data_IF_614394547445
#
_entry.id   IF_614394547445
#
_cell.length_a   1.000
_cell.length_b   1.000
_cell.length_c   1.000
_cell.angle_alpha   90.00
_cell.angle_beta   90.00
_cell.angle_gamma   90.00
#
_symmetry.space_group_name_H-M   'P 1'
#
loop_
_entity.id
_entity.type
_entity.pdbx_description
1 polymer ?
#
# COMPACT_ATOMS: atom_id res chain seq x y z
N UNK A 1 41.33 -23.25 -29.78
CA UNK A 1 41.78 -21.97 -28.47
C UNK A 1 42.15 -23.02 -27.46
N UNK A 2 43.86 -22.78 -27.10
CA UNK A 2 44.39 -23.85 -26.12
C UNK A 2 43.99 -22.94 -24.67
N UNK A 3 43.82 -23.68 -23.91
CA UNK A 3 43.85 -23.41 -22.20
C UNK A 3 44.74 -23.17 -21.67
N UNK A 4 44.19 -22.26 -20.77
CA UNK A 4 45.33 -22.18 -19.59
C UNK A 4 45.34 -22.79 -18.42
N UNK A 5 46.46 -22.83 -17.91
CA UNK A 5 47.68 -23.49 -17.24
C UNK A 5 46.74 -23.23 -15.49
N UNK A 6 46.47 -24.77 -15.06
CA UNK A 6 46.68 -24.72 -13.76
C UNK A 6 48.01 -24.87 -12.59
N UNK A 7 48.05 -24.39 -11.74
CA UNK A 7 49.30 -24.58 -10.57
C UNK A 7 48.47 -24.22 -9.22
N UNK A 8 48.43 -25.30 -8.31
CA UNK A 8 47.80 -25.32 -7.18
C UNK A 8 49.35 -25.72 -5.97
N UNK A 9 49.19 -24.98 -4.90
CA UNK A 9 49.90 -24.80 -3.49
C UNK A 9 49.65 -25.11 -2.17
N UNK A 10 49.15 -26.22 -1.03
CA UNK A 10 50.14 -26.77 -0.84
C UNK A 10 50.38 -25.89 0.55
N UNK A 11 50.27 -26.32 1.87
CA UNK A 11 50.67 -26.65 3.10
C UNK A 11 51.60 -26.06 4.11
N UNK A 12 51.74 -25.82 5.08
CA UNK A 12 51.79 -26.56 6.50
C UNK A 12 51.24 -25.18 7.63
N UNK A 13 50.48 -25.81 8.66
CA UNK A 13 50.93 -26.78 9.83
C UNK A 13 51.67 -25.86 11.03
N UNK A 14 51.39 -25.37 12.56
CA UNK A 14 50.44 -26.24 13.42
C UNK A 14 50.85 -25.34 14.80
N UNK A 15 50.06 -25.08 15.94
CA UNK A 15 50.42 -26.21 17.07
C UNK A 15 49.45 -25.82 18.57
N UNK A 16 49.35 -26.92 18.72
CA UNK A 16 48.36 -26.73 20.18
C UNK A 16 48.64 -26.04 21.52
N UNK A 17 47.89 -25.36 22.26
CA UNK A 17 48.04 -25.65 24.12
C UNK A 17 46.67 -25.66 24.10
N UNK A 18 46.60 -26.23 25.65
CA UNK A 18 45.27 -27.00 26.11
C UNK A 18 44.20 -26.10 27.18
N UNK A 19 43.77 -26.92 27.74
CA UNK A 19 41.93 -26.44 28.26
C UNK A 19 41.88 -26.21 29.39
N UNK A 20 41.33 -26.06 29.93
CA UNK A 20 40.23 -25.69 31.76
C UNK A 20 40.70 -24.24 32.04
N UNK A 21 39.70 -23.72 32.44
CA UNK A 21 38.61 -23.69 33.43
C UNK A 21 37.35 -22.39 33.42
N UNK A 22 36.68 -22.26 34.47
CA UNK A 22 35.24 -21.94 34.32
C UNK A 22 34.52 -21.24 35.08
N UNK A 23 34.20 -19.82 34.77
CA UNK A 23 33.96 -18.35 35.69
C UNK A 23 34.08 -18.05 36.73
N UNK A 24 34.25 -16.64 36.55
CA UNK A 24 32.85 -15.46 37.61
C UNK A 24 31.78 -14.55 36.58
N UNK A 25 30.47 -14.18 36.92
CA UNK A 25 30.08 -13.52 36.77
C UNK A 25 30.09 -12.96 38.53
N UNK A 26 29.48 -11.51 38.51
CA UNK A 26 29.03 -10.53 37.76
C UNK A 26 29.46 -9.07 38.06
N UNK A 27 28.91 -7.92 37.11
CA UNK A 27 28.50 -6.76 37.20
C UNK A 27 29.79 -5.78 36.93
N UNK A 28 29.34 -5.01 36.00
CA UNK A 28 29.68 -3.02 35.66
C UNK A 28 28.73 -2.99 35.39
N UNK A 29 28.03 -1.84 35.46
CA UNK A 29 27.08 -1.12 35.16
C UNK A 29 26.28 -0.25 33.81
N UNK A 30 25.13 0.07 33.96
CA UNK A 30 24.58 0.05 31.97
C UNK A 30 25.05 1.53 31.67
N UNK A 31 25.48 1.47 30.68
CA UNK A 31 25.27 2.56 29.94
C UNK A 31 24.56 2.70 28.75
N UNK A 32 23.33 3.61 29.03
CA UNK A 32 22.31 3.80 28.36
C UNK A 32 23.01 4.25 26.78
N UNK A 33 23.27 3.71 26.25
CA UNK A 33 23.07 3.87 24.65
C UNK A 33 21.90 3.70 23.90
N UNK A 34 20.73 4.59 23.87
CA UNK A 34 19.55 4.94 23.00
C UNK A 34 20.37 4.59 21.41
N UNK A 35 20.14 3.52 20.89
CA UNK A 35 20.49 3.12 19.61
C UNK A 35 19.11 3.24 19.35
N UNK A 36 18.47 4.53 18.80
CA UNK A 36 17.42 4.70 18.43
C UNK A 36 16.88 3.88 17.10
N UNK A 37 16.63 2.39 17.61
CA UNK A 37 16.05 1.25 16.50
C UNK A 37 14.78 2.46 15.53
N UNK A 38 15.58 2.46 14.24
CA UNK A 38 14.36 3.29 13.50
C UNK A 38 13.26 2.04 13.55
N UNK A 39 11.68 2.72 13.81
CA UNK A 39 10.52 2.20 13.87
C UNK A 39 10.03 1.73 12.50
N UNK A 40 10.29 0.32 12.42
CA UNK A 40 9.74 -0.07 11.14
C UNK A 40 8.48 0.82 10.45
N UNK A 41 9.08 0.95 9.47
CA UNK A 41 7.84 2.21 8.56
C UNK A 41 6.84 1.33 8.65
N UNK A 42 5.90 2.05 8.90
CA UNK A 42 4.35 1.33 9.26
C UNK A 42 3.93 1.24 7.40
N UNK A 43 3.83 0.02 7.06
CA UNK A 43 3.49 0.07 5.22
C UNK A 43 1.88 0.25 5.51
N UNK A 44 1.87 1.17 4.91
CA UNK A 44 -0.18 1.59 4.70
C UNK A 44 -0.61 0.19 4.05
N UNK A 45 -1.66 -0.28 5.11
CA UNK A 45 -2.29 -1.61 4.49
C UNK A 45 -2.75 -1.78 3.40
N UNK A 46 -3.37 -2.52 2.85
CA UNK A 46 -3.36 -2.50 1.01
C UNK A 46 -5.10 -2.09 1.43
N UNK A 47 -5.48 -0.97 0.36
CA UNK A 47 -7.23 -1.21 0.51
C UNK A 47 -8.17 -2.32 0.59
N UNK A 48 -8.80 -2.44 1.34
CA UNK A 48 -9.87 -3.35 1.28
C UNK A 48 -11.13 -3.12 0.19
N UNK A 49 -11.12 -4.04 -0.81
CA UNK A 49 -12.05 -3.88 -2.13
C UNK A 49 -13.50 -4.86 -1.57
N UNK A 50 -14.37 -4.18 -2.31
CA UNK A 50 -15.84 -4.93 -2.50
C UNK A 50 -16.47 -4.21 -3.80
N UNK A 51 -17.44 -5.45 -4.20
CA UNK A 51 -18.59 -5.18 -5.45
C UNK A 51 -19.76 -5.64 -4.70
N UNK A 52 -21.01 -5.18 -5.01
CA UNK A 52 -22.44 -5.95 -5.11
C UNK A 52 -22.50 -7.32 -6.52
N UNK A 53 -21.90 -7.25 -7.19
CA UNK A 53 -22.65 -8.17 -8.07
C UNK A 53 -21.60 -9.09 -8.80
N UNK A 54 -21.97 -10.25 -8.48
CA UNK A 54 -21.15 -11.52 -9.29
C UNK A 54 -19.81 -12.31 -8.34
N UNK A 55 -20.02 -13.73 -8.31
CA UNK A 55 -19.27 -14.60 -8.10
C UNK A 55 -17.94 -14.41 -9.24
N UNK A 56 -18.60 -14.13 -10.46
CA UNK A 56 -17.74 -14.74 -11.88
C UNK A 56 -16.64 -13.18 -11.61
N UNK A 57 -16.68 -11.74 -10.83
CA UNK A 57 -15.52 -10.74 -10.94
C UNK A 57 -14.86 -11.04 -10.16
N UNK A 58 -13.92 -10.95 -11.19
CA UNK A 58 -12.03 -10.93 -10.23
C UNK A 58 -11.93 -9.70 -10.13
N UNK A 59 -11.18 -9.58 -8.94
CA UNK A 59 -11.16 -8.45 -8.24
C UNK A 59 -8.90 -8.16 -8.01
N UNK A 60 -8.21 -7.09 -8.16
CA UNK A 60 -7.24 -6.87 -8.31
C UNK A 60 -7.19 -5.22 -7.59
N UNK A 61 -6.26 -5.17 -6.44
CA UNK A 61 -5.80 -4.11 -6.12
C UNK A 61 -4.10 -3.66 -6.50
N UNK A 62 -4.08 -2.58 -7.29
CA UNK A 62 -2.51 -1.89 -7.56
C UNK A 62 -2.06 -1.04 -6.67
N UNK A 63 -0.86 -0.98 -6.21
CA UNK A 63 -0.65 0.62 -5.65
C UNK A 63 0.36 0.56 -6.30
N UNK A 64 0.65 2.37 -6.32
CA UNK A 64 1.83 2.64 -6.92
C UNK A 64 2.33 4.07 -6.43
N UNK A 65 3.76 4.58 -6.11
CA UNK A 65 3.81 5.27 -5.22
C UNK A 65 4.28 6.34 -6.55
N UNK A 66 3.55 7.79 -6.09
CA UNK A 66 3.85 9.05 -6.88
C UNK A 66 4.80 9.80 -6.80
N UNK A 67 5.42 9.75 -8.00
CA UNK A 67 7.05 10.83 -7.49
C UNK A 67 6.33 11.95 -8.89
N UNK A 68 6.91 13.09 -8.31
CA UNK A 68 7.10 14.23 -9.74
C UNK A 68 8.47 14.50 -10.20
N UNK A 69 8.90 14.61 -10.93
CA UNK A 69 10.36 15.16 -11.50
C UNK A 69 10.47 16.33 -11.37
N UNK A 70 11.34 17.11 -11.61
CA UNK A 70 11.54 18.46 -11.88
C UNK A 70 11.18 19.42 -12.63
N UNK A 71 10.42 18.49 -13.51
CA UNK A 71 9.43 19.61 -14.79
C UNK A 71 7.87 19.06 -14.34
N UNK A 72 7.83 18.34 -12.97
CA UNK A 72 6.55 18.23 -12.35
C UNK A 72 5.56 17.35 -13.35
N UNK A 73 6.28 16.32 -14.37
CA UNK A 73 5.70 15.12 -14.96
C UNK A 73 5.84 13.87 -13.61
N UNK A 74 4.77 13.38 -13.50
CA UNK A 74 4.23 12.22 -12.78
C UNK A 74 4.79 10.65 -13.23
N UNK A 75 5.51 10.05 -12.12
CA UNK A 75 6.11 9.09 -12.67
C UNK A 75 5.48 7.64 -11.60
N UNK A 76 4.80 6.56 -12.09
CA UNK A 76 3.55 5.74 -10.88
C UNK A 76 4.83 4.35 -10.96
N UNK A 77 5.53 4.63 -9.52
CA UNK A 77 6.21 3.27 -9.26
C UNK A 77 5.86 2.26 -8.62
N UNK A 78 5.48 0.89 -9.19
CA UNK A 78 4.39 0.06 -8.41
C UNK A 78 4.82 -0.29 -7.06
N UNK A 79 3.77 -0.59 -6.15
CA UNK A 79 4.19 -1.19 -4.71
C UNK A 79 4.42 -2.73 -4.68
N UNK A 80 5.47 -3.27 -4.15
CA UNK A 80 5.90 -4.56 -3.96
C UNK A 80 5.72 -4.80 -2.67
N UNK A 81 5.59 -6.18 -2.45
CA UNK A 81 5.75 -6.64 -0.86
C UNK A 81 7.18 -6.00 -0.03
N UNK A 82 7.98 -5.75 -0.68
CA UNK A 82 9.36 -5.02 -0.64
C UNK A 82 9.55 -3.20 -0.50
N UNK A 83 8.82 -2.92 -0.89
CA UNK A 83 9.11 -1.61 -1.79
C UNK A 83 8.20 -0.98 -0.37
N UNK A 84 9.53 -0.25 0.18
CA UNK A 84 9.11 0.85 1.18
C UNK A 84 8.42 2.18 1.17
N UNK A 85 7.20 2.52 1.22
CA UNK A 85 6.08 3.18 1.35
C UNK A 85 6.74 4.05 3.14
N UNK A 86 7.28 5.32 2.67
CA UNK A 86 7.26 6.46 3.94
C UNK A 86 6.16 7.50 3.86
N UNK A 87 5.99 7.89 5.16
CA UNK A 87 5.71 9.00 5.89
C UNK A 87 5.15 10.34 4.72
N UNK A 88 4.16 10.93 4.62
CA UNK A 88 4.18 11.97 3.28
C UNK A 88 4.27 11.51 2.12
N UNK A 89 4.13 10.29 1.93
CA UNK A 89 4.66 9.54 0.19
C UNK A 89 2.75 9.68 -0.29
N UNK A 90 2.72 10.13 -1.36
CA UNK A 90 1.18 9.77 -2.24
C UNK A 90 1.13 8.96 -2.74
N UNK A 91 0.24 7.77 -2.45
CA UNK A 91 0.54 6.27 -3.22
C UNK A 91 -1.17 6.58 -3.95
N UNK A 92 -1.24 5.61 -5.05
CA UNK A 92 -2.00 5.82 -6.31
C UNK A 92 -2.73 4.37 -6.30
N UNK A 93 -3.81 4.03 -5.82
CA UNK A 93 -4.85 2.78 -5.34
C UNK A 93 -5.76 2.53 -6.74
N UNK A 94 -5.24 1.45 -7.49
CA UNK A 94 -5.97 1.05 -8.43
C UNK A 94 -7.17 -0.12 -8.63
N UNK A 95 -8.12 -0.35 -8.64
CA UNK A 95 -9.11 -1.45 -8.20
C UNK A 95 -9.37 -1.54 -9.82
N UNK A 96 -8.80 -2.86 -9.62
CA UNK A 96 -9.37 -3.84 -11.55
C UNK A 96 -10.77 -4.92 -11.29
N UNK A 97 -11.55 -4.67 -12.13
CA UNK A 97 -12.73 -5.80 -11.68
C UNK A 97 -13.19 -6.24 -13.08
N UNK A 98 -12.66 -7.04 -13.39
CA UNK A 98 -12.89 -8.34 -14.21
C UNK A 98 -13.94 -9.24 -14.44
N UNK A 99 -14.74 -8.99 -15.96
CA UNK A 99 -16.12 -9.92 -15.27
C UNK A 99 -15.81 -11.32 -16.60
N UNK A 100 -15.18 -12.22 -15.73
CA UNK A 100 -15.06 -13.35 -16.43
C UNK A 100 -16.27 -14.26 -16.74
N UNK A 101 -17.52 -13.87 -15.89
CA UNK A 101 -18.60 -14.79 -16.73
C UNK A 101 -19.15 -14.64 -18.11
N UNK A 102 -20.23 -15.60 -18.12
CA UNK A 102 -20.77 -15.54 -19.22
C UNK A 102 -22.04 -14.28 -19.85
N UNK A 103 -22.30 -13.61 -18.92
CA UNK A 103 -23.36 -12.44 -18.99
C UNK A 103 -22.80 -11.20 -18.89
N UNK A 104 -23.18 -9.89 -19.86
CA UNK A 104 -22.68 -8.99 -18.97
C UNK A 104 -23.11 -8.37 -18.02
N UNK A 105 -22.23 -7.70 -16.83
CA UNK A 105 -22.73 -6.88 -15.69
C UNK A 105 -23.79 -5.63 -15.78
N UNK A 106 -24.95 -5.46 -15.48
CA UNK A 106 -25.56 -4.24 -15.72
C UNK A 106 -25.28 -2.48 -15.25
N UNK A 107 -24.91 -3.30 -13.65
CA UNK A 107 -24.69 -2.64 -12.60
C UNK A 107 -23.87 -3.30 -11.99
N UNK A 108 -22.71 -2.01 -11.31
CA UNK A 108 -22.12 -2.78 -10.58
C UNK A 108 -21.57 -1.92 -8.96
N UNK A 109 -21.97 -1.88 -7.94
CA UNK A 109 -21.05 -1.48 -7.26
C UNK A 109 -19.87 -1.44 -6.63
N UNK A 110 -19.33 -0.89 -6.95
CA UNK A 110 -17.45 -0.99 -7.02
C UNK A 110 -16.86 -0.24 -5.60
N UNK A 111 -16.62 -0.66 -3.79
CA UNK A 111 -16.21 0.22 -3.02
C UNK A 111 -14.56 -0.18 -3.09
N UNK A 112 -13.66 0.80 -2.52
CA UNK A 112 -12.93 0.46 -1.58
C UNK A 112 -12.29 1.38 -0.47
N UNK A 113 -11.69 0.92 0.31
CA UNK A 113 -11.51 1.81 1.51
C UNK A 113 -10.96 2.56 1.29
N UNK A 114 -10.14 3.80 2.11
CA UNK A 114 -9.00 4.25 2.24
C UNK A 114 -8.21 3.61 3.51
N UNK A 115 -6.71 3.10 2.96
CA UNK A 115 -6.28 2.28 4.29
C UNK A 115 -5.92 3.23 5.02
N UNK A 116 -6.17 2.43 7.04
CA UNK A 116 -5.57 2.79 8.17
C UNK A 116 -4.07 3.79 7.81
N UNK A 117 -3.83 5.06 8.55
CA UNK A 117 -2.91 5.03 8.52
C UNK A 117 -2.27 6.76 6.84
N UNK A 118 -3.51 6.30 6.31
CA UNK A 118 -3.63 7.43 4.94
C UNK A 118 -4.92 7.88 4.62
N UNK A 119 -4.74 9.23 4.37
CA UNK A 119 -5.79 10.28 4.18
C UNK A 119 -6.25 10.65 2.15
N UNK A 120 -7.05 10.39 1.86
CA UNK A 120 -7.72 11.07 0.33
C UNK A 120 -7.09 12.37 0.09
N UNK A 121 -6.04 12.40 -0.78
CA UNK A 121 -5.52 13.71 -1.31
C UNK A 121 -6.20 13.83 -3.11
N UNK A 122 -7.52 12.94 -3.91
CA UNK A 122 -7.50 12.95 -4.75
C UNK A 122 -7.52 12.49 -5.90
N UNK A 123 -7.26 12.83 -7.04
CA UNK A 123 -7.41 12.04 -8.57
C UNK A 123 -8.48 11.00 -8.52
N UNK A 124 -9.31 10.89 -7.91
CA UNK A 124 -10.35 9.88 -7.95
C UNK A 124 -10.80 9.85 -9.33
N UNK A 125 -10.66 8.49 -10.04
CA UNK A 125 -11.68 8.20 -11.00
C UNK A 125 -11.93 6.66 -11.34
N UNK A 126 -13.33 6.56 -12.31
CA UNK A 126 -13.85 7.74 -12.67
C UNK A 126 -14.38 8.81 -11.38
N UNK A 127 -14.40 10.10 -12.24
CA UNK A 127 -14.73 11.39 -11.23
C UNK A 127 -15.57 10.91 -10.17
N UNK A 128 -17.23 11.13 -10.86
CA UNK A 128 -18.59 10.68 -9.98
C UNK A 128 -17.99 9.28 -9.10
N UNK A 129 -17.70 9.58 -8.27
CA UNK A 129 -17.84 8.71 -6.74
C UNK A 129 -18.19 9.06 -5.86
N UNK A 130 -19.10 8.33 -4.88
CA UNK A 130 -19.55 8.92 -3.68
C UNK A 130 -18.38 8.58 -2.54
N UNK A 131 -18.29 8.77 -1.35
CA UNK A 131 -17.64 8.84 -0.25
C UNK A 131 -18.28 8.31 1.15
N UNK A 132 -17.58 7.92 2.23
CA UNK A 132 -17.76 7.82 3.54
C UNK A 132 -17.21 8.19 4.72
N UNK A 133 -17.76 8.70 5.92
CA UNK A 133 -16.88 8.92 7.08
C UNK A 133 -16.96 7.28 8.21
N UNK A 134 -17.29 6.55 7.77
CA UNK A 134 -17.60 5.39 8.70
C UNK A 134 -17.70 4.18 7.93
N UNK A 135 -17.89 4.14 6.69
CA UNK A 135 -17.58 2.60 5.65
C UNK A 135 -19.34 2.21 6.02
N UNK A 136 -20.22 2.90 6.53
CA UNK A 136 -21.65 2.37 6.13
C UNK A 136 -21.92 3.26 5.54
N UNK A 137 -22.31 4.49 5.51
CA UNK A 137 -23.44 5.60 4.63
C UNK A 137 -22.39 6.23 3.51
N UNK A 138 -22.51 5.87 2.15
CA UNK A 138 -21.66 6.31 1.30
C UNK A 138 -22.64 7.81 1.00
N UNK A 139 -21.89 9.33 0.27
CA UNK A 139 -22.84 10.51 -0.28
C UNK A 139 -22.14 10.61 -1.29
N UNK A 140 -22.79 11.86 -1.98
CA UNK A 140 -22.12 12.46 -3.15
C UNK A 140 -20.67 13.26 -2.38
N UNK A 141 -19.67 13.31 -2.90
CA UNK A 141 -18.84 14.46 -2.66
C UNK A 141 -18.84 15.65 -3.03
N UNK A 142 -18.16 16.77 -2.35
CA UNK A 142 -18.03 16.40 -0.69
C UNK A 142 -18.68 16.02 -0.07
N UNK A 143 -18.72 15.48 1.45
CA UNK A 143 -19.14 15.08 2.29
C UNK A 143 -19.30 16.08 2.93
N UNK A 144 -20.63 16.51 3.58
CA UNK A 144 -21.18 17.49 4.05
C UNK A 144 -21.28 17.27 5.50
N UNK A 145 -21.39 17.56 6.71
CA UNK A 145 -22.02 17.48 8.07
C UNK A 145 -22.40 18.46 8.25
N UNK A 146 -23.23 18.36 9.58
CA UNK A 146 -23.71 19.95 10.48
C UNK A 146 -23.24 19.99 11.26
N UNK A 147 -22.30 20.90 11.75
CA UNK A 147 -21.64 21.38 12.83
C UNK A 147 -22.58 22.80 13.37
N UNK A 148 -22.50 22.73 14.89
CA UNK A 148 -23.58 23.69 15.41
C UNK A 148 -24.66 24.20 14.60
N UNK A 149 -25.21 23.68 13.50
CA UNK A 149 -26.42 23.60 12.85
C UNK A 149 -26.23 24.53 11.31
N UNK A 150 -24.66 24.22 10.96
CA UNK A 150 -24.24 24.90 10.24
C UNK A 150 -23.71 23.63 9.24
N UNK A 151 -23.96 23.55 7.70
CA UNK A 151 -23.72 22.20 6.94
C UNK A 151 -22.01 23.00 6.35
N UNK A 152 -21.00 22.43 7.01
CA UNK A 152 -19.71 22.14 7.01
C UNK A 152 -19.48 21.02 6.19
N UNK A 153 -18.38 21.32 5.17
CA UNK A 153 -17.51 20.50 4.61
C UNK A 153 -16.66 19.84 5.46
N UNK A 154 -16.53 18.26 5.05
CA UNK A 154 -15.60 17.49 6.15
C UNK A 154 -14.64 17.35 5.43
N UNK A 155 -13.56 17.69 5.83
CA UNK A 155 -11.98 17.10 5.69
C UNK A 155 -11.66 16.20 4.81
N UNK A 156 -10.89 16.35 4.09
CA UNK A 156 -10.34 14.97 3.13
C UNK A 156 -10.02 13.42 3.71
N UNK A 157 -8.86 14.44 4.99
CA UNK A 157 -8.64 13.25 5.82
C UNK A 157 -9.53 12.61 6.90
N UNK A 158 -10.58 12.83 6.75
CA UNK A 158 -11.99 12.11 7.82
C UNK A 158 -12.31 10.97 6.94
N UNK A 159 -12.38 10.84 5.37
CA UNK A 159 -12.95 10.25 4.74
C UNK A 159 -12.45 8.54 4.73
N UNK A 160 -13.06 7.78 4.84
CA UNK A 160 -12.91 6.06 4.96
C UNK A 160 -13.20 5.20 3.83
N UNK A 161 -13.63 5.49 2.83
CA UNK A 161 -13.97 5.05 1.66
C UNK A 161 -14.87 5.51 0.91
N UNK A 162 -14.20 5.14 -0.61
CA UNK A 162 -15.15 5.24 -1.76
C UNK A 162 -15.98 4.53 -2.41
N UNK A 163 -16.91 4.89 -3.03
CA UNK A 163 -17.91 4.13 -4.01
C UNK A 163 -17.99 4.66 -5.52
N UNK A 164 -17.95 3.69 -6.14
CA UNK A 164 -18.63 3.88 -7.54
C UNK A 164 -19.46 3.09 -8.17
N UNK A 165 -20.54 4.11 -8.75
CA UNK A 165 -21.22 2.53 -9.93
C UNK A 165 -21.04 2.59 -11.00
N UNK A 166 -20.54 1.38 -11.49
CA UNK A 166 -20.17 1.04 -12.80
C UNK A 166 -21.53 0.45 -13.82
N UNK A 167 -22.00 1.40 -14.72
CA UNK A 167 -22.99 1.11 -15.50
C UNK A 167 -22.85 -0.36 -16.13
N UNK A 168 -21.91 -0.44 -16.82
CA UNK A 168 -22.05 -1.81 -17.44
C UNK A 168 -20.56 -2.18 -17.33
N UNK A 169 -20.30 -3.65 -17.03
CA UNK A 169 -19.17 -4.22 -17.10
C UNK A 169 -19.77 -5.65 -18.48
N UNK A 170 -18.52 -5.26 -19.65
CA UNK A 170 -19.04 -6.38 -20.85
C UNK A 170 -18.11 -7.86 -20.22
N UNK A 171 -18.53 -8.59 -21.09
CA UNK A 171 -17.72 -10.26 -20.80
C UNK A 171 -16.42 -10.02 -21.27
N UNK A 172 -15.29 -10.46 -20.47
CA UNK A 172 -13.65 -10.25 -20.43
C UNK A 172 -13.50 -8.63 -20.68
N UNK A 173 -14.27 -8.21 -20.25
CA UNK A 173 -14.18 -6.33 -19.80
C UNK A 173 -13.19 -6.37 -18.22
N UNK A 174 -12.66 -5.45 -18.15
CA UNK A 174 -12.28 -4.65 -16.97
C UNK A 174 -12.40 -3.49 -17.05
N UNK A 175 -12.91 -2.99 -15.82
CA UNK A 175 -13.21 -2.02 -15.14
C UNK A 175 -12.34 -1.19 -14.04
N UNK A 176 -11.90 -0.16 -14.15
CA UNK A 176 -10.72 0.43 -13.20
C UNK A 176 -11.51 1.60 -12.65
N UNK A 177 -11.15 1.50 -11.31
CA UNK A 177 -11.49 3.01 -10.53
C UNK A 177 -10.14 2.97 -9.76
N UNK A 178 -9.85 4.55 -9.48
CA UNK A 178 -8.37 4.73 -8.84
C UNK A 178 -9.21 5.98 -7.78
N UNK A 179 -7.65 5.91 -6.83
CA UNK A 179 -7.81 7.26 -6.12
C UNK A 179 -6.17 7.14 -5.72
N UNK A 180 -6.09 8.89 -5.23
CA UNK A 180 -4.53 8.93 -4.42
C UNK A 180 -4.81 9.04 -3.01
N UNK A 181 -3.93 8.67 -2.01
CA UNK A 181 -3.90 8.86 -0.27
C UNK A 181 -2.28 9.18 -0.30
N UNK A 182 -2.68 10.20 0.69
CA UNK A 182 -1.06 10.43 1.26
C UNK A 182 -1.04 9.30 2.37
N UNK A 183 0.41 9.08 2.76
CA UNK A 183 0.96 7.69 3.68
C UNK A 183 1.36 9.37 5.01
N UNK A 184 0.47 8.56 6.33
CA UNK A 184 0.33 9.28 7.63
C UNK A 184 1.81 8.97 8.62
#
# INVERSE_FOLDING_TARGET
MKLHTTVLAILAAGVLVTACAVLPTPEAAPTTTTTAAAAPAKTAAAPVMNTTNDANVNMVVNAFVVSKDAAGNETLTPVGMNTPISKGQIVEYQGLFTNHGTNRVRKMVATMDIPKGAELVGNIEPAIAQATMDGGRFVNMPIRVSVNGQAQELPLANYKGLRWTIEELGIGATAVVKYRAKIQ
#
